data_IF_276029605872
#
_entry.id   IF_276029605872
#
_cell.length_a   1.000
_cell.length_b   1.000
_cell.length_c   1.000
_cell.angle_alpha   90.00
_cell.angle_beta   90.00
_cell.angle_gamma   90.00
#
_symmetry.space_group_name_H-M   'P 1'
#
loop_
_entity.id
_entity.type
_entity.pdbx_description
1 polymer ?
#
# COMPACT_ATOMS: atom_id res chain seq x y z
N UNK A 1 13.03 -3.14 -8.70
CA UNK A 1 13.10 -3.98 -7.22
C UNK A 1 11.63 -3.48 -6.16
N UNK A 2 10.90 -2.33 -6.02
CA UNK A 2 9.81 -2.50 -6.07
C UNK A 2 8.84 -2.16 -6.81
N UNK A 3 8.06 -3.83 -6.77
CA UNK A 3 7.04 -4.29 -7.35
C UNK A 3 5.60 -4.15 -7.00
N UNK A 4 6.11 -3.50 -6.15
CA UNK A 4 4.64 -2.93 -5.44
C UNK A 4 3.66 -1.63 -6.42
N UNK A 5 4.85 -0.72 -6.66
CA UNK A 5 4.13 0.67 -7.18
C UNK A 5 3.58 0.45 -8.93
N UNK A 6 3.84 -0.35 -9.85
CA UNK A 6 3.73 -0.66 -11.07
C UNK A 6 1.97 -1.63 -11.25
N UNK A 7 1.79 -2.23 -10.43
CA UNK A 7 0.60 -2.69 -10.88
C UNK A 7 -0.41 -2.70 -9.17
N UNK A 8 -2.02 -3.63 -10.20
CA UNK A 8 -2.87 -3.31 -8.57
C UNK A 8 -3.51 -4.55 -9.00
N UNK A 9 -3.74 -5.73 -8.21
CA UNK A 9 -4.45 -7.33 -8.42
C UNK A 9 -5.67 -7.11 -7.81
N UNK A 10 -6.95 -7.75 -8.91
CA UNK A 10 -7.94 -8.11 -7.74
C UNK A 10 -8.03 -9.18 -8.22
N UNK A 11 -9.23 -10.55 -7.70
CA UNK A 11 -9.53 -11.62 -8.33
C UNK A 11 -9.80 -11.40 -9.65
N UNK A 12 -9.96 -10.60 -10.49
CA UNK A 12 -10.46 -10.35 -11.90
C UNK A 12 -9.43 -10.55 -12.83
N UNK A 13 -7.80 -10.05 -12.42
CA UNK A 13 -6.70 -9.90 -12.82
C UNK A 13 -6.57 -8.55 -12.29
N UNK A 14 -5.09 -7.84 -13.29
CA UNK A 14 -4.33 -6.75 -12.66
C UNK A 14 -4.62 -5.44 -13.55
N UNK A 15 -4.53 -4.71 -13.03
CA UNK A 15 -4.32 -3.35 -13.78
C UNK A 15 -3.38 -2.66 -13.32
N UNK A 16 -2.69 -2.35 -14.66
CA UNK A 16 -1.26 -1.49 -14.90
C UNK A 16 -1.67 0.06 -14.52
N UNK A 17 -0.85 0.01 -13.65
CA UNK A 17 -0.95 1.57 -13.01
C UNK A 17 0.07 2.74 -13.95
N UNK A 18 -0.05 3.81 -13.70
CA UNK A 18 0.87 4.85 -14.28
C UNK A 18 1.79 5.60 -13.28
N UNK A 19 3.38 5.23 -13.85
CA UNK A 19 4.46 5.71 -12.32
C UNK A 19 4.10 7.47 -12.74
N UNK A 20 3.86 7.97 -11.48
CA UNK A 20 4.61 9.61 -11.40
C UNK A 20 5.74 9.96 -11.98
N UNK A 21 6.54 9.37 -11.15
CA UNK A 21 8.11 9.46 -11.33
C UNK A 21 8.64 8.64 -12.96
N UNK A 22 9.33 9.67 -13.66
CA UNK A 22 9.64 9.49 -15.42
C UNK A 22 10.61 8.57 -15.53
N UNK A 23 11.99 8.52 -14.10
CA UNK A 23 12.14 7.40 -14.43
C UNK A 23 11.92 5.84 -14.22
N UNK A 24 10.64 5.46 -13.69
CA UNK A 24 10.02 4.02 -12.96
C UNK A 24 8.92 4.03 -14.58
N UNK A 25 8.58 4.41 -15.39
CA UNK A 25 7.88 4.42 -16.41
C UNK A 25 7.89 2.89 -17.41
N UNK A 26 9.25 2.86 -17.03
CA UNK A 26 9.48 1.82 -17.99
C UNK A 26 9.23 0.31 -16.87
N UNK A 27 9.29 0.43 -16.12
CA UNK A 27 9.10 -1.12 -15.58
C UNK A 27 7.05 -1.34 -15.17
N UNK A 28 6.54 -0.64 -16.41
CA UNK A 28 5.29 -1.04 -16.72
C UNK A 28 5.54 -2.21 -17.39
N UNK A 29 6.12 -2.16 -18.63
CA UNK A 29 6.43 -3.20 -19.69
C UNK A 29 6.77 -4.67 -19.10
N UNK A 30 7.52 -4.55 -18.02
CA UNK A 30 8.39 -5.79 -17.44
C UNK A 30 6.86 -6.36 -16.52
N UNK A 31 5.96 -5.58 -15.98
CA UNK A 31 4.53 -5.87 -15.37
C UNK A 31 3.58 -6.66 -16.38
N UNK A 32 3.77 -5.88 -17.43
CA UNK A 32 3.00 -6.55 -18.60
C UNK A 32 3.37 -7.68 -18.85
N UNK A 33 4.55 -7.96 -19.42
CA UNK A 33 5.33 -8.84 -20.03
C UNK A 33 5.22 -10.17 -19.11
N UNK A 34 6.01 -9.98 -17.52
CA UNK A 34 4.82 -10.78 -16.45
C UNK A 34 4.02 -10.99 -16.05
N UNK A 35 2.81 -10.56 -16.29
CA UNK A 35 1.68 -11.04 -16.33
C UNK A 35 0.91 -12.03 -17.26
N UNK A 36 1.86 -11.76 -18.26
CA UNK A 36 0.82 -12.40 -19.86
C UNK A 36 1.82 -13.75 -19.52
N UNK A 37 2.71 -13.72 -19.12
CA UNK A 37 3.74 -14.78 -18.69
C UNK A 37 3.48 -16.17 -18.08
N UNK A 38 2.69 -15.53 -16.67
CA UNK A 38 2.00 -16.37 -15.84
C UNK A 38 0.17 -16.50 -16.00
N UNK A 39 -0.04 -16.28 -17.34
CA UNK A 39 -1.88 -16.09 -17.58
C UNK A 39 -2.71 -15.67 -16.74
N UNK A 40 -2.29 -14.40 -16.19
CA UNK A 40 -3.15 -13.14 -15.33
C UNK A 40 -3.48 -12.13 -16.17
N UNK A 41 -4.50 -12.62 -16.17
CA UNK A 41 -5.42 -11.18 -17.45
C UNK A 41 -5.35 -9.76 -16.87
N UNK A 42 -4.89 -8.62 -17.60
CA UNK A 42 -4.76 -7.68 -17.77
C UNK A 42 -6.06 -6.39 -18.23
N UNK A 43 -6.86 -6.29 -17.01
CA UNK A 43 -8.41 -6.14 -16.88
C UNK A 43 -8.73 -4.64 -17.32
N UNK A 44 -6.98 -3.91 -17.11
CA UNK A 44 -7.02 -2.24 -17.26
C UNK A 44 -5.73 -1.68 -17.34
N UNK A 45 -5.90 -0.41 -17.66
CA UNK A 45 -4.51 0.44 -17.33
C UNK A 45 -4.52 1.90 -17.25
N UNK A 46 -3.85 2.58 -16.38
CA UNK A 46 -4.12 3.98 -16.48
C UNK A 46 -3.48 4.85 -17.34
N UNK A 47 -3.83 5.40 -17.66
CA UNK A 47 -2.82 6.04 -19.29
C UNK A 47 -2.62 7.53 -19.22
N UNK A 48 -1.97 8.24 -19.98
CA UNK A 48 -1.81 9.61 -20.25
C UNK A 48 -1.61 10.51 -19.20
N UNK A 49 -2.25 11.37 -18.85
CA UNK A 49 -1.92 12.25 -17.35
C UNK A 49 -2.58 11.72 -16.26
N UNK A 50 -3.06 10.25 -16.21
CA UNK A 50 -3.70 9.73 -14.82
C UNK A 50 -2.17 8.81 -14.66
N UNK A 51 -2.42 9.33 -13.16
CA UNK A 51 -0.96 8.70 -12.73
C UNK A 51 -1.57 7.91 -11.36
N UNK A 52 -1.36 7.20 -11.09
CA UNK A 52 -1.86 6.25 -9.72
C UNK A 52 -0.57 5.28 -9.50
N UNK A 53 0.26 5.14 -7.87
CA UNK A 53 1.12 4.52 -7.39
C UNK A 53 0.41 3.15 -6.74
N UNK A 54 1.07 1.94 -6.96
CA UNK A 54 -0.03 0.77 -5.71
C UNK A 54 0.20 0.98 -4.27
N UNK A 55 1.56 1.77 -4.14
CA UNK A 55 1.88 2.23 -2.57
C UNK A 55 0.41 3.19 -1.99
N UNK A 56 -0.58 3.82 -3.02
CA UNK A 56 -1.42 4.70 -2.88
C UNK A 56 -2.57 3.51 -2.57
N UNK A 57 -2.86 2.29 -2.77
CA UNK A 57 -4.00 1.62 -3.19
C UNK A 57 -4.02 0.74 -1.82
N UNK A 58 -4.96 1.13 -1.26
CA UNK A 58 -5.08 0.41 0.19
C UNK A 58 -6.41 -0.79 0.26
N UNK A 59 -6.94 -1.80 -0.09
CA UNK A 59 -7.90 -2.64 -0.03
C UNK A 59 -8.10 -2.57 1.44
N UNK A 60 -9.93 -2.13 1.75
CA UNK A 60 -10.35 -2.18 2.86
C UNK A 60 -11.37 -3.21 3.23
N UNK A 61 -11.39 -3.94 1.76
CA UNK A 61 -12.13 -5.60 1.85
C UNK A 61 -12.40 -5.77 -0.06
N UNK A 62 -12.97 -7.12 -0.01
CA UNK A 62 -12.62 -7.38 -1.38
C UNK A 62 -13.82 -6.37 -2.48
N UNK A 63 -14.71 -5.37 -1.85
CA UNK A 63 -15.43 -4.51 -2.69
C UNK A 63 -15.20 -3.07 -2.63
N UNK A 64 -14.31 -2.75 -1.76
CA UNK A 64 -13.62 -1.33 -1.57
C UNK A 64 -12.16 -1.11 -1.37
N UNK A 65 -11.72 0.03 -1.84
CA UNK A 65 -10.19 0.10 -2.58
C UNK A 65 -10.28 1.76 -1.65
N UNK A 66 -9.35 1.92 -0.75
CA UNK A 66 -8.90 3.32 -0.24
C UNK A 66 -7.92 3.83 -1.18
N UNK A 67 -8.28 4.96 -1.82
CA UNK A 67 -6.71 5.22 -2.96
C UNK A 67 -6.36 6.91 -2.17
N UNK A 68 -5.34 6.97 -1.77
CA UNK A 68 -4.31 8.21 -1.62
C UNK A 68 -4.17 9.43 -2.50
N UNK A 69 -4.82 10.33 -2.93
CA UNK A 69 -4.56 11.44 -3.70
C UNK A 69 -3.10 11.89 -3.11
N UNK A 70 -2.29 11.96 -4.05
CA UNK A 70 -0.67 12.24 -3.66
C UNK A 70 -0.29 12.92 -4.67
N UNK A 71 1.01 13.13 -4.39
CA UNK A 71 1.99 13.70 -5.52
C UNK A 71 2.60 12.26 -6.70
N UNK A 72 1.92 11.29 -6.33
CA UNK A 72 2.11 9.65 -7.39
C UNK A 72 0.94 9.78 -7.31
N UNK A 73 -0.29 10.24 -6.90
CA UNK A 73 -1.33 9.49 -7.53
C UNK A 73 -2.54 10.45 -7.48
N UNK A 74 -2.77 10.82 -8.70
CA UNK A 74 -3.84 12.18 -8.98
C UNK A 74 -5.05 11.66 -9.24
N UNK A 75 -5.62 12.85 -9.24
CA UNK A 75 -7.20 12.86 -9.70
C UNK A 75 -7.65 12.22 -11.03
N UNK A 76 -6.93 12.33 -12.03
CA UNK A 76 -7.08 11.50 -13.03
C UNK A 76 -7.06 10.22 -13.06
N UNK A 77 -5.59 10.11 -12.43
CA UNK A 77 -5.51 8.35 -12.59
C UNK A 77 -6.39 7.52 -11.56
N UNK A 78 -7.22 8.74 -10.39
CA UNK A 78 -8.24 7.78 -9.73
C UNK A 78 -9.55 7.84 -10.04
N UNK A 79 -9.34 8.95 -11.09
CA UNK A 79 -11.09 8.52 -11.67
C UNK A 79 -11.20 7.22 -12.79
N UNK A 80 -9.49 7.11 -13.29
CA UNK A 80 -9.71 5.90 -14.05
C UNK A 80 -9.48 4.66 -14.03
N UNK A 81 -9.09 4.61 -12.49
CA UNK A 81 -8.92 3.29 -11.73
C UNK A 81 -10.25 2.94 -11.64
N UNK A 82 -11.07 4.24 -10.76
CA UNK A 82 -12.89 3.85 -10.41
C UNK A 82 -13.72 3.04 -11.40
N UNK A 83 -13.58 3.77 -12.84
CA UNK A 83 -13.94 3.47 -13.71
C UNK A 83 -13.84 1.73 -13.96
N UNK A 84 -12.61 1.66 -14.19
CA UNK A 84 -11.81 0.01 -14.30
C UNK A 84 -12.75 -0.53 -13.21
N UNK A 85 -12.74 -0.38 -11.91
CA UNK A 85 -12.75 -1.29 -11.26
C UNK A 85 -14.56 -1.08 -10.54
N UNK A 86 -15.68 0.12 -11.16
CA UNK A 86 -16.89 -0.37 -10.86
C UNK A 86 -17.27 -1.55 -11.78
N UNK A 87 -16.85 -1.48 -13.26
CA UNK A 87 -17.23 -2.82 -13.76
C UNK A 87 -16.96 -4.09 -13.04
N UNK A 88 -16.39 -4.13 -11.83
CA UNK A 88 -16.23 -5.37 -11.32
C UNK A 88 -16.73 -5.45 -9.95
N UNK A 89 -18.17 -4.02 -9.65
CA UNK A 89 -18.65 -3.95 -8.38
C UNK A 89 -17.56 -3.98 -7.33
N UNK A 90 -16.27 -2.99 -7.45
CA UNK A 90 -15.72 -2.20 -6.44
C UNK A 90 -15.79 -1.30 -6.52
N UNK A 91 -16.05 -0.36 -5.00
CA UNK A 91 -16.12 1.34 -4.69
C UNK A 91 -14.42 1.56 -4.80
N UNK A 92 -13.85 2.39 -5.65
CA UNK A 92 -12.83 3.50 -5.56
C UNK A 92 -13.31 4.59 -4.08
N UNK A 93 -12.84 4.35 -2.99
CA UNK A 93 -12.74 5.52 -2.01
C UNK A 93 -11.56 6.23 -2.08
N UNK A 94 -11.55 7.57 -2.03
CA UNK A 94 -10.31 8.74 -2.53
C UNK A 94 -10.43 9.10 -1.20
N UNK A 95 -9.11 9.72 -0.20
CA UNK A 95 -8.42 10.72 0.31
C UNK A 95 -7.52 11.38 0.07
N UNK A 96 -7.45 12.58 0.39
CA UNK A 96 -6.02 13.48 0.40
C UNK A 96 -5.04 13.27 1.74
N UNK A 97 -3.83 12.60 1.35
CA UNK A 97 -2.67 12.22 2.34
C UNK A 97 -2.10 13.73 2.21
N UNK A 98 -1.28 13.71 3.78
CA UNK A 98 -0.50 14.89 4.14
C UNK A 98 0.28 15.22 3.27
N UNK A 99 1.25 16.24 2.29
CA UNK A 99 2.32 16.73 1.43
C UNK A 99 3.38 16.67 2.70
N UNK A 100 4.40 16.20 3.27
CA UNK A 100 5.21 16.40 3.37
C UNK A 100 6.62 17.27 2.52
N UNK A 101 6.37 18.42 2.69
CA UNK A 101 7.00 19.07 2.45
C UNK A 101 8.90 18.75 2.59
N UNK A 102 8.86 18.86 1.92
CA UNK A 102 11.22 17.97 1.58
C UNK A 102 11.22 16.29 1.26
N UNK A 103 9.97 16.12 1.03
CA UNK A 103 10.00 14.55 0.58
C UNK A 103 10.37 14.56 -1.10
N UNK A 104 11.71 14.21 -1.04
CA UNK A 104 11.96 13.12 -2.52
C UNK A 104 12.05 11.52 -1.97
N UNK A 105 11.82 11.80 -0.59
CA UNK A 105 11.33 10.34 -0.29
C UNK A 105 9.87 9.73 -1.37
N UNK A 106 9.43 8.53 -1.15
CA UNK A 106 8.30 7.54 -1.79
C UNK A 106 7.57 7.82 -0.37
N UNK A 107 6.41 8.96 -0.10
CA UNK A 107 5.53 9.04 0.73
C UNK A 107 4.14 8.17 0.00
N UNK A 108 3.71 7.00 0.19
CA UNK A 108 2.42 6.77 -0.23
C UNK A 108 1.12 6.69 1.01
N UNK A 109 0.11 6.50 0.88
CA UNK A 109 -0.99 6.59 1.85
C UNK A 109 -0.84 4.84 2.60
N UNK A 110 0.19 4.14 2.11
CA UNK A 110 0.62 2.85 2.88
C UNK A 110 2.33 3.14 4.03
N UNK A 111 2.68 4.47 3.68
CA UNK A 111 3.93 5.01 4.47
C UNK A 111 3.11 5.55 5.79
N UNK A 112 1.12 5.59 5.46
CA UNK A 112 1.01 6.29 6.60
C UNK A 112 0.21 4.98 7.49
N UNK A 113 0.08 3.97 7.19
CA UNK A 113 -1.18 2.88 7.39
C UNK A 113 -1.13 1.64 6.98
N UNK A 114 -0.58 0.48 7.41
CA UNK A 114 -1.49 -0.69 7.11
C UNK A 114 -2.24 -1.70 7.46
N UNK A 115 -3.20 -2.06 6.72
CA UNK A 115 -3.90 -3.26 6.93
C UNK A 115 -2.88 -4.67 7.56
N UNK A 116 -3.41 -4.85 8.13
CA UNK A 116 -3.07 -6.36 9.24
C UNK A 116 -3.57 -7.46 9.12
N UNK A 117 -5.11 -7.19 9.30
CA UNK A 117 -6.47 -8.19 9.30
C UNK A 117 -7.57 -7.25 8.67
N UNK A 118 -8.82 -7.83 8.64
CA UNK A 118 -10.12 -7.49 8.24
C UNK A 118 -10.81 -6.57 8.74
N UNK A 119 -10.57 -6.64 10.40
CA UNK A 119 -10.87 -6.10 11.66
C UNK A 119 -9.67 -4.81 12.06
N UNK A 120 -8.31 -4.99 11.47
CA UNK A 120 -7.11 -4.16 12.29
C UNK A 120 -6.10 -3.66 11.53
N UNK A 121 -5.78 -2.65 11.34
CA UNK A 121 -4.46 -1.58 10.86
C UNK A 121 -3.69 -0.78 11.82
N UNK A 122 -2.52 -0.67 11.21
CA UNK A 122 -1.68 -0.12 12.21
C UNK A 122 -1.06 1.04 11.62
N UNK A 123 -0.93 2.37 11.79
CA UNK A 123 -0.84 3.72 11.32
C UNK A 123 -0.34 4.60 12.49
N UNK A 124 0.18 5.98 11.61
CA UNK A 124 0.81 6.97 12.40
C UNK A 124 -0.73 7.75 12.75
N UNK A 125 -1.55 7.74 13.73
CA UNK A 125 -2.91 7.92 14.04
C UNK A 125 -2.46 9.79 13.85
N UNK A 126 -1.70 10.48 14.30
CA UNK A 126 -1.35 11.87 14.22
C UNK A 126 -1.47 12.35 13.10
N UNK A 127 -0.71 11.93 11.73
CA UNK A 127 -0.75 12.37 10.71
C UNK A 127 -2.12 11.50 9.61
N UNK A 128 -2.94 10.90 10.45
CA UNK A 128 -4.45 10.45 9.08
C UNK A 128 -5.28 11.18 9.33
N UNK A 129 -6.07 11.96 8.75
CA UNK A 129 -6.83 13.13 8.46
C UNK A 129 -8.08 12.07 9.24
N UNK A 130 -8.96 12.92 9.45
CA UNK A 130 -10.04 12.55 10.25
C UNK A 130 -10.95 12.26 9.00
N UNK A 131 -11.26 12.23 7.54
CA UNK A 131 -11.35 11.50 6.53
C UNK A 131 -11.03 10.17 6.70
N UNK A 132 -10.02 10.11 6.49
CA UNK A 132 -9.54 8.80 6.55
C UNK A 132 -9.86 7.66 7.78
N UNK A 133 -9.72 8.55 8.98
CA UNK A 133 -10.04 7.64 10.25
C UNK A 133 -11.45 7.16 10.12
N UNK A 134 -12.50 8.05 9.87
CA UNK A 134 -14.05 8.23 9.30
C UNK A 134 -14.23 6.63 8.61
N UNK A 135 -13.50 6.71 7.31
CA UNK A 135 -13.14 5.59 6.34
C UNK A 135 -13.20 4.47 7.26
N UNK A 136 -11.87 4.05 8.12
CA UNK A 136 -11.79 2.85 8.53
C UNK A 136 -12.49 2.50 9.81
N UNK A 137 -13.48 3.49 10.42
CA UNK A 137 -14.39 3.16 11.41
C UNK A 137 -15.55 2.74 10.63
N UNK A 138 -15.84 3.21 9.22
CA UNK A 138 -16.73 2.85 8.86
C UNK A 138 -17.15 1.50 8.40
N UNK A 139 -15.86 0.86 8.04
CA UNK A 139 -15.84 -0.32 7.70
C UNK A 139 -15.04 -1.14 8.92
N UNK A 140 -15.46 -0.57 9.86
CA UNK A 140 -15.01 -1.67 11.32
C UNK A 140 -13.56 -2.27 11.23
N UNK A 141 -12.89 -1.23 11.05
CA UNK A 141 -11.25 -1.54 11.03
C UNK A 141 -11.02 -0.55 12.04
N UNK A 142 -10.26 -1.41 13.17
CA UNK A 142 -9.86 -0.46 14.07
C UNK A 142 -8.18 -0.16 13.72
N UNK A 143 -7.92 0.46 14.12
CA UNK A 143 -6.23 1.79 13.81
C UNK A 143 -5.47 1.39 15.14
N UNK A 144 -4.35 0.94 15.27
CA UNK A 144 -3.80 0.65 16.03
C UNK A 144 -2.43 1.85 15.95
N UNK A 145 -2.11 3.02 16.62
CA UNK A 145 -1.54 3.84 16.80
C UNK A 145 -0.13 3.29 17.02
N UNK A 146 0.78 3.66 16.06
CA UNK A 146 2.09 3.11 15.81
C UNK A 146 3.26 4.06 16.84
N UNK A 147 3.75 3.61 17.44
CA UNK A 147 5.03 4.23 18.52
C UNK A 147 5.11 5.43 17.00
N UNK A 148 5.17 6.52 18.08
CA UNK A 148 5.28 7.82 16.32
C UNK A 148 7.04 7.94 16.39
N UNK A 149 7.54 7.52 17.96
CA UNK A 149 9.36 8.17 18.09
C UNK A 149 10.10 6.92 16.95
N UNK A 150 9.35 5.60 16.98
CA UNK A 150 9.97 4.46 15.97
C UNK A 150 9.89 4.97 14.31
N UNK A 151 7.96 5.40 14.62
CA UNK A 151 7.96 5.51 13.00
C UNK A 151 8.70 6.88 12.28
N UNK A 152 8.72 7.99 13.49
CA UNK A 152 9.36 9.43 12.80
C UNK A 152 11.04 8.67 12.54
N UNK A 153 11.44 8.34 13.31
CA UNK A 153 13.15 7.52 13.08
C UNK A 153 12.92 6.44 12.07
N UNK A 154 12.26 5.55 11.85
CA UNK A 154 12.66 5.10 10.60
C UNK A 154 11.88 5.41 9.44
N UNK A 155 11.91 6.70 9.25
CA UNK A 155 11.62 7.54 7.84
C UNK A 155 9.84 6.40 6.82
N UNK A 156 9.20 6.14 8.51
CA UNK A 156 7.86 5.59 7.43
C UNK A 156 7.86 4.07 7.53
N UNK A 157 9.53 3.36 7.84
CA UNK A 157 9.67 2.12 7.22
C UNK A 157 8.71 1.17 8.42
N UNK A 158 8.59 1.57 9.77
CA UNK A 158 8.08 0.81 11.15
C UNK A 158 6.84 0.29 9.99
N UNK A 159 5.78 1.50 9.57
CA UNK A 159 4.20 0.93 9.03
C UNK A 159 4.71 -0.07 8.17
N UNK A 160 5.69 -0.32 7.42
CA UNK A 160 5.80 -1.06 6.30
C UNK A 160 5.59 -2.19 6.63
N UNK A 161 4.68 -3.11 6.57
CA UNK A 161 4.45 -4.14 7.01
C UNK A 161 3.70 -5.03 6.08
N UNK A 162 4.26 -6.30 5.74
CA UNK A 162 3.44 -7.06 4.88
C UNK A 162 2.58 -8.51 5.64
N UNK A 163 1.03 -8.07 5.50
CA UNK A 163 0.34 -9.12 6.40
C UNK A 163 0.31 -10.39 4.62
N UNK A 164 1.17 -12.00 5.14
CA UNK A 164 0.84 -12.92 4.80
C UNK A 164 -0.63 -13.40 4.26
N UNK A 165 -0.98 -13.45 5.59
CA UNK A 165 -2.53 -14.05 6.04
C UNK A 165 -2.75 -13.03 6.92
N UNK A 166 -3.91 -12.60 7.62
CA UNK A 166 -4.72 -12.25 9.16
C UNK A 166 -4.27 -12.31 10.23
N UNK A 167 -3.13 -11.26 10.41
CA UNK A 167 -2.35 -11.49 11.83
C UNK A 167 -1.17 -12.30 11.52
N UNK A 168 -0.84 -12.74 10.65
CA UNK A 168 0.50 -13.25 9.95
C UNK A 168 1.55 -12.30 9.50
N UNK A 169 2.09 -11.58 10.21
CA UNK A 169 3.17 -10.26 9.51
C UNK A 169 4.44 -10.80 8.93
N UNK A 170 4.75 -10.45 8.08
CA UNK A 170 6.19 -9.55 8.07
C UNK A 170 6.99 -8.30 7.78
N UNK A 171 8.09 -8.41 9.13
CA UNK A 171 8.19 -7.08 8.70
C UNK A 171 9.52 -6.95 9.44
N UNK A 172 10.41 -5.55 9.44
CA UNK A 172 11.87 -5.74 9.94
C UNK A 172 12.42 -5.95 11.55
N UNK A 173 12.97 -6.29 11.63
CA UNK A 173 13.41 -6.69 13.56
C UNK A 173 14.14 -5.65 13.83
N UNK A 174 14.30 -4.06 12.73
CA UNK A 174 14.62 -3.10 13.72
C UNK A 174 13.59 -2.49 14.20
N UNK A 175 12.24 -2.76 14.55
CA UNK A 175 11.39 -1.86 15.50
C UNK A 175 10.24 -2.78 15.90
N UNK A 176 11.18 -2.90 17.33
CA UNK A 176 10.93 -3.32 18.71
C UNK A 176 9.93 -2.74 19.29
N UNK A 177 9.45 -1.70 19.30
CA UNK A 177 8.50 -1.10 19.84
C UNK A 177 7.28 -1.78 19.07
N UNK A 178 7.23 -1.47 17.74
CA UNK A 178 6.12 -1.44 16.95
C UNK A 178 6.06 -3.19 17.04
N UNK A 179 7.01 -4.17 16.94
CA UNK A 179 6.82 -5.71 17.19
C UNK A 179 6.28 -5.51 18.38
N UNK A 180 6.45 -4.88 19.39
CA UNK A 180 5.34 -5.79 20.75
C UNK A 180 4.21 -5.07 20.74
N UNK A 181 4.04 -3.74 19.92
CA UNK A 181 2.32 -3.57 19.84
C UNK A 181 1.18 -4.43 18.92
N UNK A 182 2.46 -5.11 18.04
CA UNK A 182 1.42 -5.69 17.05
C UNK A 182 1.37 -7.36 18.01
N UNK A 183 2.72 -8.02 18.71
CA UNK A 183 2.56 -9.20 19.64
C UNK A 183 1.29 -9.25 20.38
N UNK A 184 1.59 -7.60 20.92
CA UNK A 184 0.07 -7.53 22.41
C UNK A 184 -1.03 -7.44 21.62
N UNK A 185 -1.27 -7.68 20.55
CA UNK A 185 -2.60 -7.29 19.85
C UNK A 185 -3.01 -9.16 18.89
N UNK A 186 -2.12 -9.85 19.85
CA UNK A 186 -2.13 -11.38 19.51
C UNK A 186 -1.99 -11.63 17.50
N UNK A 187 -1.03 -10.72 17.14
CA UNK A 187 -0.34 -10.96 15.74
C UNK A 187 1.00 -12.12 15.38
N UNK A 188 1.02 -12.76 14.90
CA UNK A 188 2.15 -13.25 14.43
C UNK A 188 3.24 -12.94 13.66
N UNK A 189 4.29 -12.82 14.38
CA UNK A 189 5.36 -12.08 13.77
C UNK A 189 6.68 -12.64 13.03
N UNK A 190 7.07 -12.49 11.52
CA UNK A 190 8.36 -12.83 10.81
C UNK A 190 9.09 -11.93 10.82
N UNK A 191 10.46 -12.02 11.76
CA UNK A 191 11.49 -10.88 11.12
C UNK A 191 12.31 -11.32 10.52
N UNK A 192 12.76 -10.01 9.35
CA UNK A 192 13.85 -10.40 8.85
C UNK A 192 14.76 -9.28 9.15
N UNK A 193 15.98 -8.76 8.45
CA UNK A 193 16.58 -7.76 8.83
C UNK A 193 16.58 -6.68 7.32
N UNK A 194 16.31 -5.74 7.53
CA UNK A 194 16.26 -4.81 6.74
C UNK A 194 17.42 -3.54 6.09
N UNK A 195 18.50 -4.17 6.76
CA UNK A 195 19.65 -2.50 6.76
C UNK A 195 20.38 -2.65 5.63
N UNK A 196 20.14 -3.89 4.89
CA UNK A 196 20.98 -3.83 3.35
C UNK A 196 20.45 -3.27 2.84
N UNK A 197 18.99 -3.71 2.61
CA UNK A 197 17.96 -3.22 1.03
C UNK A 197 17.15 -2.42 1.42
N UNK A 198 15.95 -2.69 2.68
CA UNK A 198 15.05 -2.29 3.02
C UNK A 198 15.28 -0.44 3.18
N UNK A 199 16.56 -0.52 4.79
CA UNK A 199 16.44 1.12 4.75
C UNK A 199 17.49 1.65 4.50
N UNK A 200 18.46 1.34 3.30
CA UNK A 200 19.18 1.89 1.98
C UNK A 200 18.49 2.31 0.89
N UNK A 201 17.40 1.56 0.59
CA UNK A 201 16.59 1.45 -0.78
C UNK A 201 15.40 2.82 -0.22
N UNK A 202 15.18 2.86 0.96
CA UNK A 202 13.68 3.73 1.49
C UNK A 202 12.25 2.73 0.99
N UNK A 203 12.45 1.62 1.26
CA UNK A 203 11.30 0.53 1.01
C UNK A 203 11.56 -0.65 1.76
N UNK A 204 9.76 -1.11 2.41
CA UNK A 204 10.08 -2.49 3.36
C UNK A 204 9.33 -3.61 2.50
N UNK A 205 8.94 -4.70 3.25
CA UNK A 205 8.79 -5.94 2.58
C UNK A 205 7.49 -5.80 1.83
N UNK A 206 6.57 -4.63 1.49
CA UNK A 206 5.13 -4.34 1.71
C UNK A 206 5.65 -3.57 -0.08
N UNK A 207 6.80 -2.98 -0.41
CA UNK A 207 7.08 -2.41 -1.68
C UNK A 207 8.09 -3.54 -2.19
N UNK A 208 8.58 -4.47 -1.49
CA UNK A 208 9.09 -5.39 -2.18
C UNK A 208 8.47 -6.30 -2.42
N UNK A 209 7.39 -6.53 -2.72
CA UNK A 209 6.21 -7.42 -3.38
C UNK A 209 5.00 -6.85 -3.72
N UNK A 210 4.53 -7.59 -4.65
CA UNK A 210 3.20 -7.93 -5.04
C UNK A 210 2.26 -8.80 -4.86
N UNK A 211 0.92 -9.04 -4.14
CA UNK A 211 0.79 -10.07 -3.95
C UNK A 211 -0.15 -10.10 -5.29
N UNK A 212 -0.19 -11.59 -5.63
CA UNK A 212 -0.86 -11.69 -6.97
C UNK A 212 -2.54 -12.46 -7.10
N UNK A 213 -1.92 -13.61 -5.59
CA UNK A 213 -3.27 -14.04 -5.35
C UNK A 213 -3.41 -14.48 -3.95
N UNK A 214 -4.43 -14.29 -3.06
CA UNK A 214 -4.57 -14.50 -1.32
C UNK A 214 -5.64 -15.46 -1.59
N UNK A 215 -5.77 -16.71 -0.92
CA UNK A 215 -6.44 -18.17 -0.53
C UNK A 215 -7.05 -17.63 0.63
N UNK A 216 -8.26 -17.42 0.82
CA UNK A 216 -9.17 -17.10 1.62
C UNK A 216 -8.84 -18.73 3.07
#
# INVERSE_FOLDING_TARGET
IFTHDPSLVTNEGAIILNMAKKLRKNEISDHMFFYNSINVPIIGKIIDEGTVEGGDCLWLNEKKLLVGESVRTNISGIKQLSEILKFYGIEVISAKIPNLENSESCFHLMSLISIIDQDLAIGCTSLLSNKIKQIFKDNKIKILSIPEDEYFKSKTLAVNILAISPRNLILMEEYSKTINLLISNNCKINLFSGKELCIKMEGGPTCLTRPILRVN
#
